data_IF_874340183341
#
_entry.id   IF_874340183341
#
_cell.length_a   1.000
_cell.length_b   1.000
_cell.length_c   1.000
_cell.angle_alpha   90.00
_cell.angle_beta   90.00
_cell.angle_gamma   90.00
#
_symmetry.space_group_name_H-M   'P 1'
#
loop_
_entity.id
_entity.type
_entity.pdbx_description
1 polymer ?
#
# COMPACT_ATOMS: atom_id res chain seq x y z
N UNK A 1 63.68 8.82 -58.75
CA UNK A 1 63.62 7.70 -57.71
C UNK A 1 62.22 7.74 -56.54
N UNK A 2 61.35 7.31 -57.22
CA UNK A 2 61.37 5.79 -56.15
C UNK A 2 60.88 6.02 -54.88
N UNK A 3 59.79 5.70 -54.15
CA UNK A 3 59.05 4.42 -54.42
C UNK A 3 57.57 4.57 -53.44
N UNK A 4 56.68 3.78 -53.72
CA UNK A 4 55.07 2.99 -53.10
C UNK A 4 55.51 2.44 -52.25
N UNK A 5 54.82 2.16 -50.69
CA UNK A 5 54.26 1.77 -50.02
C UNK A 5 53.35 2.24 -49.72
N UNK A 6 51.91 1.85 -49.15
CA UNK A 6 51.71 0.01 -48.89
C UNK A 6 50.89 0.53 -47.50
N UNK A 7 49.25 0.60 -47.89
CA UNK A 7 48.28 0.84 -46.80
C UNK A 7 48.22 -0.85 -46.02
N UNK A 8 48.25 -0.46 -44.38
CA UNK A 8 47.73 -2.01 -43.86
C UNK A 8 46.43 -1.61 -42.84
N UNK A 9 45.29 -1.96 -42.90
CA UNK A 9 45.00 -2.07 -42.45
C UNK A 9 44.59 -3.02 -41.46
N UNK A 10 44.48 -2.90 -40.31
CA UNK A 10 44.44 -3.80 -39.45
C UNK A 10 42.45 -3.68 -39.21
N UNK A 11 41.74 -4.75 -38.93
CA UNK A 11 40.55 -4.94 -38.50
C UNK A 11 40.69 -6.25 -37.51
N UNK A 12 39.87 -5.17 -35.98
CA UNK A 12 40.08 -6.01 -34.56
C UNK A 12 38.58 -6.66 -34.82
N UNK A 13 38.19 -7.41 -34.57
CA UNK A 13 36.87 -8.34 -34.40
C UNK A 13 37.07 -8.37 -32.98
N UNK A 14 35.94 -7.92 -31.80
CA UNK A 14 35.97 -7.96 -30.71
C UNK A 14 34.15 -8.56 -30.09
N UNK A 15 34.04 -9.84 -29.82
CA UNK A 15 32.69 -9.94 -30.10
C UNK A 15 32.23 -10.47 -28.80
N UNK A 16 31.17 -10.17 -28.07
CA UNK A 16 30.16 -10.47 -27.13
C UNK A 16 31.27 -10.27 -25.98
N UNK A 17 29.71 -9.51 -24.33
CA UNK A 17 28.50 -10.11 -23.99
C UNK A 17 27.40 -9.35 -23.71
N UNK A 18 26.23 -9.49 -23.66
CA UNK A 18 25.18 -8.90 -23.21
C UNK A 18 24.66 -10.22 -22.53
N UNK A 19 24.59 -10.09 -20.93
CA UNK A 19 24.06 -11.41 -20.27
C UNK A 19 22.64 -11.04 -19.69
N UNK A 20 22.05 -12.02 -20.46
CA UNK A 20 20.20 -11.95 -20.33
C UNK A 20 20.29 -13.19 -19.38
N UNK A 21 19.74 -12.57 -17.91
CA UNK A 21 19.45 -13.44 -16.39
C UNK A 21 18.57 -13.85 -16.40
N UNK A 22 17.95 -15.47 -16.59
CA UNK A 22 16.86 -16.45 -15.85
C UNK A 22 15.54 -16.19 -16.42
N UNK A 23 15.12 -17.05 -17.44
CA UNK A 23 13.98 -17.06 -17.21
C UNK A 23 13.76 -19.43 -16.74
N UNK A 24 13.28 -19.18 -15.94
CA UNK A 24 13.54 -20.88 -15.41
C UNK A 24 12.84 -21.61 -16.37
N UNK A 25 13.77 -22.63 -17.32
CA UNK A 25 13.48 -24.18 -17.75
C UNK A 25 12.15 -24.81 -16.92
N UNK A 26 11.35 -24.89 -17.61
CA UNK A 26 10.66 -25.78 -16.81
C UNK A 26 11.44 -27.53 -17.41
N UNK A 27 11.71 -27.76 -16.28
CA UNK A 27 11.79 -29.65 -16.09
C UNK A 27 10.51 -30.56 -16.28
N UNK A 28 10.76 -31.31 -17.49
CA UNK A 28 9.35 -32.67 -17.55
C UNK A 28 10.47 -33.66 -17.34
N UNK A 29 10.09 -33.73 -15.97
CA UNK A 29 10.51 -35.36 -15.74
C UNK A 29 9.64 -36.53 -16.37
N UNK A 30 10.39 -37.53 -17.36
CA UNK A 30 9.31 -38.30 -17.65
C UNK A 30 9.65 -39.56 -17.07
N UNK A 31 9.10 -39.62 -15.42
CA UNK A 31 9.22 -40.30 -14.84
C UNK A 31 7.37 -40.76 -14.47
N UNK A 32 6.47 -40.65 -15.06
CA UNK A 32 5.43 -41.11 -14.64
C UNK A 32 4.42 -41.62 -15.94
N UNK A 33 4.17 -42.52 -16.36
CA UNK A 33 3.45 -43.19 -16.98
C UNK A 33 1.77 -42.79 -17.01
N UNK A 34 1.28 -41.54 -16.95
CA UNK A 34 -0.40 -40.95 -16.76
C UNK A 34 0.13 -40.21 -18.45
N UNK A 35 -0.67 -40.64 -19.63
CA UNK A 35 -0.48 -40.15 -20.98
C UNK A 35 -1.20 -38.70 -20.88
N UNK A 36 -0.38 -37.41 -21.42
CA UNK A 36 -1.15 -36.26 -22.08
C UNK A 36 -1.74 -36.74 -23.35
N UNK A 37 -2.98 -36.44 -23.69
CA UNK A 37 -3.55 -36.62 -24.80
C UNK A 37 -3.71 -35.35 -25.49
N UNK A 38 -2.57 -35.08 -26.60
CA UNK A 38 -2.82 -34.21 -27.32
C UNK A 38 -3.70 -35.10 -28.82
N UNK A 39 -4.70 -34.47 -28.59
CA UNK A 39 -5.80 -34.54 -30.03
C UNK A 39 -5.41 -33.49 -30.80
N UNK A 40 -4.41 -34.14 -32.01
CA UNK A 40 -4.02 -32.85 -33.17
C UNK A 40 -4.27 -33.55 -33.97
N UNK A 41 -5.48 -33.85 -34.55
CA UNK A 41 -5.93 -34.33 -35.75
C UNK A 41 -5.17 -33.78 -36.84
N UNK A 42 -4.47 -35.08 -37.79
CA UNK A 42 -3.59 -34.34 -38.88
C UNK A 42 -4.32 -34.92 -40.17
N UNK A 43 -5.49 -34.06 -41.14
CA UNK A 43 -5.93 -34.61 -42.28
C UNK A 43 -4.84 -33.88 -43.46
N UNK A 44 -4.88 -35.10 -43.88
CA UNK A 44 -4.06 -34.13 -45.70
C UNK A 44 -5.20 -34.10 -46.71
N UNK A 45 -4.80 -33.31 -47.42
CA UNK A 45 -6.00 -33.22 -48.33
C UNK A 45 -6.27 -31.72 -48.79
N UNK A 46 -5.64 -31.26 -50.28
CA UNK A 46 -5.21 -29.59 -50.71
C UNK A 46 -6.42 -28.89 -50.89
N UNK A 47 -7.07 -27.64 -50.61
CA UNK A 47 -7.49 -26.61 -51.31
C UNK A 47 -7.75 -25.35 -50.35
N UNK A 48 -7.68 -24.06 -51.22
CA UNK A 48 -7.46 -22.60 -50.48
C UNK A 48 -8.91 -22.54 -50.39
N UNK A 49 -9.46 -22.89 -48.80
CA UNK A 49 -10.16 -21.93 -48.37
C UNK A 49 -9.77 -21.11 -47.33
N UNK A 50 -9.71 -19.81 -46.62
CA UNK A 50 -9.73 -19.19 -45.39
C UNK A 50 -10.79 -19.82 -44.61
N UNK A 51 -10.35 -20.25 -43.61
CA UNK A 51 -11.03 -20.88 -42.87
C UNK A 51 -11.67 -19.25 -41.35
N UNK A 52 -12.58 -18.91 -41.44
CA UNK A 52 -13.33 -18.48 -40.61
C UNK A 52 -13.12 -18.67 -39.10
N UNK A 53 -12.28 -18.21 -38.43
CA UNK A 53 -12.25 -18.60 -36.67
C UNK A 53 -14.09 -18.98 -36.68
N UNK A 54 -14.18 -20.24 -36.19
CA UNK A 54 -15.35 -21.09 -35.89
C UNK A 54 -15.91 -20.26 -34.45
N UNK A 55 -16.81 -19.15 -34.52
CA UNK A 55 -17.20 -18.92 -33.45
C UNK A 55 -18.17 -19.41 -32.64
N UNK A 56 -17.46 -20.07 -31.41
CA UNK A 56 -18.83 -20.36 -30.58
C UNK A 56 -19.88 -20.05 -30.65
N UNK A 57 -20.81 -20.44 -30.92
CA UNK A 57 -21.75 -20.57 -30.40
C UNK A 57 -23.15 -20.30 -29.74
N UNK A 58 -22.11 -20.61 -28.53
CA UNK A 58 -22.77 -20.62 -27.17
C UNK A 58 -21.82 -20.18 -26.07
N UNK A 59 -20.57 -19.32 -26.78
CA UNK A 59 -20.28 -19.09 -25.67
C UNK A 59 -19.90 -17.92 -25.18
N UNK A 60 -20.03 -18.27 -23.53
CA UNK A 60 -20.35 -17.15 -22.56
C UNK A 60 -19.57 -17.38 -21.54
N UNK A 61 -18.24 -17.19 -21.74
CA UNK A 61 -17.30 -17.45 -20.27
C UNK A 61 -16.29 -16.14 -20.41
N UNK A 62 -15.82 -15.90 -19.45
CA UNK A 62 -14.82 -15.22 -19.03
C UNK A 62 -13.73 -15.68 -18.79
N UNK A 63 -12.44 -15.63 -19.65
CA UNK A 63 -11.28 -16.63 -19.40
C UNK A 63 -10.26 -15.92 -19.10
N UNK A 64 -10.70 -14.45 -18.94
CA UNK A 64 -9.08 -14.01 -18.11
C UNK A 64 -9.78 -12.71 -17.86
N UNK A 65 -9.77 -11.96 -15.98
CA UNK A 65 -10.08 -10.46 -15.87
C UNK A 65 -8.59 -10.21 -14.64
N UNK A 66 -8.59 -8.40 -15.24
CA UNK A 66 -7.30 -8.53 -14.69
C UNK A 66 -7.69 -6.56 -14.32
N UNK A 67 -7.03 -6.03 -13.59
CA UNK A 67 -6.47 -4.39 -13.54
C UNK A 67 -4.92 -3.86 -13.67
N UNK A 68 -5.16 -3.43 -15.20
CA UNK A 68 -3.75 -2.90 -15.83
C UNK A 68 -3.28 -2.16 -15.12
N UNK A 69 -1.42 -2.18 -14.54
CA UNK A 69 -1.09 -0.86 -14.21
C UNK A 69 -1.07 0.44 -14.67
N UNK A 70 -1.12 0.14 -15.93
CA UNK A 70 -0.98 1.49 -17.13
C UNK A 70 -2.46 2.09 -16.52
N UNK A 71 -3.09 1.37 -16.44
CA UNK A 71 -4.67 2.05 -16.62
C UNK A 71 -4.50 2.88 -15.17
N UNK A 72 -4.09 2.60 -13.99
CA UNK A 72 -4.67 2.86 -13.33
C UNK A 72 -3.34 3.65 -12.16
N UNK A 73 -1.89 3.58 -12.88
CA UNK A 73 -1.09 4.49 -12.15
C UNK A 73 -0.41 3.21 -11.47
N UNK A 74 -0.91 2.44 -10.80
CA UNK A 74 -0.21 1.11 -10.45
C UNK A 74 1.45 0.92 -10.60
N UNK A 75 2.06 0.37 -9.58
CA UNK A 75 3.41 -0.28 -9.86
C UNK A 75 3.10 -1.63 -10.03
N UNK A 76 2.30 -2.72 -10.43
CA UNK A 76 2.18 -3.98 -11.22
C UNK A 76 0.57 -4.38 -11.38
N UNK A 77 0.42 -4.96 -12.37
CA UNK A 77 -1.11 -5.25 -12.68
C UNK A 77 -1.62 -6.08 -11.71
N UNK A 78 -2.84 -6.46 -11.62
CA UNK A 78 -3.52 -7.47 -10.64
C UNK A 78 -4.54 -8.22 -11.10
N UNK A 79 -3.87 -9.18 -11.39
CA UNK A 79 -5.26 -10.67 -11.98
C UNK A 79 -5.49 -11.03 -10.93
N UNK A 80 -7.00 -11.06 -11.61
CA UNK A 80 -8.20 -11.57 -10.79
C UNK A 80 -7.80 -13.45 -11.37
N UNK A 81 -8.39 -13.96 -9.85
CA UNK A 81 -8.66 -15.46 -9.78
C UNK A 81 -9.99 -15.94 -10.48
N UNK A 82 -10.58 -16.56 -11.58
CA UNK A 82 -11.82 -17.32 -11.99
C UNK A 82 -12.09 -18.50 -11.32
N UNK A 83 -13.10 -18.91 -10.09
CA UNK A 83 -13.35 -20.06 -9.73
C UNK A 83 -14.98 -20.26 -10.33
N UNK A 84 -15.20 -21.41 -10.53
CA UNK A 84 -16.88 -21.06 -11.37
C UNK A 84 -16.95 -19.77 -11.59
N UNK A 85 -18.15 -19.43 -11.32
CA UNK A 85 -18.64 -17.79 -11.84
C UNK A 85 -18.35 -16.82 -11.01
N UNK A 86 -17.46 -16.99 -9.84
CA UNK A 86 -16.34 -16.24 -8.95
C UNK A 86 -15.36 -15.61 -9.52
N UNK A 87 -15.38 -14.16 -9.59
CA UNK A 87 -13.94 -13.41 -9.60
C UNK A 87 -13.52 -12.98 -8.86
N UNK A 88 -12.09 -13.14 -8.19
CA UNK A 88 -11.62 -12.35 -6.96
C UNK A 88 -10.36 -11.72 -7.46
N UNK A 89 -10.34 -10.28 -7.01
CA UNK A 89 -9.34 -9.98 -7.64
C UNK A 89 -8.81 -9.10 -6.29
N UNK A 90 -7.54 -8.86 -5.68
CA UNK A 90 -6.96 -7.84 -4.64
C UNK A 90 -6.31 -6.71 -5.23
N UNK A 91 -6.92 -5.55 -4.66
CA UNK A 91 -6.03 -4.48 -5.15
C UNK A 91 -6.21 -3.21 -4.31
N UNK A 92 -5.26 -2.31 -4.35
CA UNK A 92 -4.90 -0.95 -3.66
C UNK A 92 -6.26 -0.53 -3.15
N UNK A 93 -6.53 -0.29 -2.04
CA UNK A 93 -7.96 0.17 -1.09
C UNK A 93 -8.43 1.74 -1.88
N UNK A 94 -7.34 2.92 -2.19
CA UNK A 94 -7.71 3.84 -2.67
C UNK A 94 -8.46 3.81 -4.15
N UNK A 95 -8.17 2.91 -5.20
CA UNK A 95 -8.44 2.85 -6.59
C UNK A 95 -9.67 1.96 -6.84
N UNK A 96 -10.33 1.35 -5.39
CA UNK A 96 -11.78 0.62 -5.46
C UNK A 96 -13.28 1.41 -6.42
N UNK A 97 -13.35 2.63 -6.66
CA UNK A 97 -14.00 3.32 -7.08
C UNK A 97 -13.84 4.06 -8.48
N UNK A 98 -12.95 3.26 -9.04
CA UNK A 98 -12.42 4.15 -10.58
C UNK A 98 -11.65 2.91 -11.01
N UNK A 99 -12.04 1.51 -11.15
CA UNK A 99 -11.45 0.60 -11.62
C UNK A 99 -11.88 0.47 -13.29
N UNK A 100 -11.27 0.16 -14.22
CA UNK A 100 -11.38 -0.48 -15.59
C UNK A 100 -10.58 -1.60 -15.50
N UNK A 101 -11.66 -3.14 -15.79
CA UNK A 101 -11.56 -4.26 -15.92
C UNK A 101 -11.08 -4.71 -17.44
N UNK A 102 -9.32 -5.26 -17.42
CA UNK A 102 -9.60 -5.65 -18.80
C UNK A 102 -9.47 -6.95 -18.73
N UNK A 103 -10.50 -7.91 -19.64
CA UNK A 103 -11.16 -9.16 -19.52
C UNK A 103 -11.26 -9.55 -20.94
N UNK A 104 -10.98 -10.90 -20.91
CA UNK A 104 -11.22 -11.67 -22.23
C UNK A 104 -12.76 -12.41 -22.25
N UNK A 105 -13.49 -12.42 -23.01
CA UNK A 105 -14.53 -12.94 -23.10
C UNK A 105 -15.02 -13.82 -24.40
N UNK A 106 -15.83 -14.87 -24.41
CA UNK A 106 -15.94 -15.99 -25.45
C UNK A 106 -17.61 -15.68 -25.83
N UNK A 107 -18.30 -14.43 -24.87
CA UNK A 107 -19.31 -13.81 -25.42
C UNK A 107 -19.35 -12.98 -26.57
N UNK A 108 -20.46 -12.42 -26.64
CA UNK A 108 -20.52 -11.78 -27.79
C UNK A 108 -20.82 -10.04 -27.38
N UNK A 109 -21.41 -10.12 -25.85
CA UNK A 109 -21.28 -8.86 -25.34
C UNK A 109 -21.25 -9.09 -23.75
N UNK A 110 -20.31 -8.08 -23.18
CA UNK A 110 -20.51 -8.27 -21.56
C UNK A 110 -21.00 -7.05 -21.08
N UNK A 111 -22.11 -7.08 -19.77
CA UNK A 111 -22.47 -5.97 -19.40
C UNK A 111 -22.48 -6.51 -17.68
N UNK A 112 -22.26 -5.10 -17.06
CA UNK A 112 -22.26 -4.91 -15.74
C UNK A 112 -22.98 -4.13 -15.28
N UNK A 113 -24.15 -4.67 -14.47
CA UNK A 113 -25.43 -4.06 -13.81
C UNK A 113 -26.03 -3.28 -14.77
N UNK A 114 -26.19 -4.02 -15.59
CA UNK A 114 -27.04 -3.71 -17.45
C UNK A 114 -26.28 -2.52 -18.37
N UNK A 115 -25.38 -1.80 -17.87
CA UNK A 115 -24.12 -0.99 -18.65
C UNK A 115 -23.35 -2.11 -19.38
N UNK A 116 -23.30 -1.47 -20.98
CA UNK A 116 -22.35 -2.37 -20.96
C UNK A 116 -20.87 -1.91 -21.38
N UNK A 117 -19.69 -3.27 -21.21
CA UNK A 117 -18.65 -3.32 -20.96
C UNK A 117 -17.35 -3.10 -21.94
N UNK A 118 -16.96 -2.11 -21.95
CA UNK A 118 -15.99 -2.42 -22.77
C UNK A 118 -14.31 -2.80 -21.86
N UNK A 119 -13.78 -3.84 -22.61
CA UNK A 119 -12.31 -4.08 -21.81
C UNK A 119 -11.53 -3.14 -22.26
N UNK A 120 -10.70 -2.80 -20.58
CA UNK A 120 -9.57 -1.65 -20.39
C UNK A 120 -10.18 -0.27 -20.69
N UNK A 121 -11.86 -0.03 -20.81
CA UNK A 121 -12.30 1.43 -20.92
C UNK A 121 -13.41 1.58 -19.77
N UNK A 122 -14.08 0.80 -20.01
CA UNK A 122 -15.05 1.08 -18.77
C UNK A 122 -14.96 0.88 -17.53
N UNK A 123 -14.81 2.19 -16.80
CA UNK A 123 -14.98 2.78 -15.31
C UNK A 123 -16.06 1.94 -14.58
N UNK A 124 -15.63 1.02 -13.42
CA UNK A 124 -16.92 0.88 -12.05
C UNK A 124 -16.34 1.14 -10.94
N UNK A 125 -17.04 1.11 -10.46
CA UNK A 125 -17.05 1.19 -8.89
C UNK A 125 -17.24 -0.27 -7.95
N UNK A 126 -16.15 -0.68 -7.82
CA UNK A 126 -16.26 -2.32 -7.27
C UNK A 126 -15.99 -2.09 -6.00
N UNK A 127 -16.54 -1.05 -4.78
CA UNK A 127 -17.22 -0.81 -3.13
C UNK A 127 -17.87 -1.97 -3.10
N UNK A 128 -18.28 -2.18 -3.91
CA UNK A 128 -19.23 -3.26 -3.57
C UNK A 128 -19.30 -4.47 -4.68
N UNK A 129 -19.65 -5.85 -4.94
CA UNK A 129 -19.73 -7.22 -5.88
C UNK A 129 -20.37 -6.71 -7.05
N UNK A 130 -19.87 -6.70 -8.15
CA UNK A 130 -20.95 -6.21 -9.22
C UNK A 130 -21.12 -7.80 -9.98
N UNK A 131 -22.09 -8.00 -10.82
CA UNK A 131 -22.05 -8.56 -11.49
C UNK A 131 -22.39 -8.53 -12.85
N UNK A 132 -21.39 -9.42 -13.46
CA UNK A 132 -20.97 -9.01 -15.25
C UNK A 132 -21.97 -10.46 -15.83
N UNK A 133 -22.78 -10.17 -16.32
CA UNK A 133 -23.49 -11.04 -17.50
C UNK A 133 -22.90 -10.69 -19.27
N UNK A 134 -22.71 -12.15 -18.78
CA UNK A 134 -21.63 -12.53 -20.94
C UNK A 134 -23.13 -12.95 -21.48
N UNK A 135 -23.49 -12.56 -22.91
CA UNK A 135 -24.37 -13.25 -23.22
C UNK A 135 -23.41 -13.41 -24.74
N UNK A 136 -24.36 -14.55 -25.32
CA UNK A 136 -24.15 -15.62 -25.80
C UNK A 136 -23.99 -15.06 -27.30
N UNK A 137 -23.73 -14.65 -28.99
CA UNK A 137 -24.04 -14.31 -29.82
C UNK A 137 -25.09 -14.96 -30.25
N UNK A 138 -25.43 -16.37 -30.49
CA UNK A 138 -26.78 -16.26 -31.09
C UNK A 138 -27.81 -16.83 -30.11
N UNK A 139 -27.79 -17.78 -29.59
CA UNK A 139 -28.93 -17.81 -28.49
C UNK A 139 -29.22 -16.94 -27.66
N UNK A 140 -28.34 -15.68 -27.32
CA UNK A 140 -28.84 -14.72 -26.57
C UNK A 140 -29.10 -15.59 -25.14
N UNK A 141 -28.02 -16.80 -24.84
CA UNK A 141 -28.42 -17.03 -23.38
C UNK A 141 -27.26 -16.31 -22.48
N UNK A 142 -27.43 -16.38 -21.36
CA UNK A 142 -26.55 -15.63 -20.31
C UNK A 142 -26.21 -16.51 -19.26
N UNK A 143 -24.35 -15.97 -18.94
CA UNK A 143 -23.93 -16.53 -18.02
C UNK A 143 -23.38 -15.36 -17.22
N UNK A 144 -23.29 -15.90 -15.57
CA UNK A 144 -23.12 -13.94 -14.77
C UNK A 144 -21.86 -14.67 -14.11
N UNK A 145 -21.26 -13.87 -13.89
CA UNK A 145 -20.32 -13.84 -12.63
C UNK A 145 -20.38 -12.67 -11.64
N UNK A 146 -20.00 -13.09 -10.57
CA UNK A 146 -19.78 -12.15 -9.43
C UNK A 146 -18.46 -11.84 -9.38
N UNK A 147 -18.32 -10.60 -9.43
CA UNK A 147 -16.67 -9.40 -9.52
C UNK A 147 -16.83 -9.48 -8.33
N UNK A 148 -15.50 -9.93 -7.10
CA UNK A 148 -15.28 -9.05 -6.24
C UNK A 148 -14.08 -8.46 -6.02
N UNK A 149 -14.01 -7.51 -5.90
CA UNK A 149 -12.40 -6.67 -6.00
C UNK A 149 -12.48 -6.78 -4.06
N UNK A 150 -10.99 -7.16 -3.68
CA UNK A 150 -10.77 -7.14 -2.37
C UNK A 150 -10.06 -5.93 -1.87
N UNK A 151 -10.30 -5.21 -1.06
CA UNK A 151 -9.07 -3.92 -1.12
C UNK A 151 -8.22 -4.60 -0.55
N UNK A 152 -6.80 -4.43 -1.04
CA UNK A 152 -5.43 -4.63 -0.02
C UNK A 152 -4.97 -3.02 0.60
N UNK A 153 -4.44 -3.32 1.68
CA UNK A 153 -3.43 -2.11 2.12
C UNK A 153 -1.98 -2.40 1.87
N UNK A 154 -1.32 -2.25 1.02
CA UNK A 154 0.03 -2.23 1.03
C UNK A 154 1.21 -1.03 1.62
N UNK A 155 1.69 -1.64 2.79
CA UNK A 155 2.33 -0.92 3.72
C UNK A 155 3.58 -0.45 2.75
N UNK A 156 4.07 0.77 2.76
CA UNK A 156 5.46 0.99 2.39
C UNK A 156 6.45 0.50 3.62
N UNK A 157 7.37 0.60 3.17
CA UNK A 157 8.62 0.68 4.19
C UNK A 157 8.61 1.81 4.57
N UNK A 158 9.53 2.78 5.98
CA UNK A 158 9.74 3.44 6.39
C UNK A 158 10.88 4.38 5.38
N UNK A 159 11.64 3.30 5.02
CA UNK A 159 12.63 3.91 4.07
C UNK A 159 14.09 4.46 4.08
N UNK A 160 14.25 4.05 5.53
CA UNK A 160 15.54 4.92 6.05
C UNK A 160 16.66 4.12 5.31
N UNK A 161 17.58 5.29 5.23
CA UNK A 161 19.12 4.79 4.69
C UNK A 161 20.37 4.87 5.25
N UNK A 162 20.05 5.13 6.51
CA UNK A 162 21.42 5.65 7.68
C UNK A 162 21.09 5.15 9.00
N UNK A 163 21.96 4.40 9.33
CA UNK A 163 21.53 4.23 10.90
C UNK A 163 21.83 5.59 11.50
N UNK A 164 21.95 4.99 12.69
CA UNK A 164 22.08 6.03 14.00
C UNK A 164 23.85 6.41 14.15
N UNK A 165 24.63 5.36 13.69
CA UNK A 165 25.91 5.66 13.71
C UNK A 165 26.05 5.67 11.87
N UNK A 166 27.22 5.89 11.72
CA UNK A 166 27.73 6.30 10.13
C UNK A 166 27.51 4.91 9.34
N UNK A 167 27.86 3.83 10.49
CA UNK A 167 27.58 2.40 9.61
C UNK A 167 26.74 1.68 10.67
N UNK A 168 25.72 0.74 9.83
CA UNK A 168 24.86 -0.13 10.68
C UNK A 168 25.44 -1.07 11.56
N UNK A 169 26.50 -1.18 10.94
CA UNK A 169 27.14 -3.10 11.54
C UNK A 169 27.82 -2.58 13.00
N UNK A 170 27.78 -1.60 13.77
CA UNK A 170 28.00 -0.90 15.24
C UNK A 170 26.66 -1.74 15.89
N UNK A 171 25.61 -1.38 15.45
CA UNK A 171 24.07 -1.63 15.83
C UNK A 171 23.18 -2.84 15.12
N UNK A 172 23.28 -3.77 14.32
CA UNK A 172 22.50 -4.20 13.25
C UNK A 172 20.84 -4.24 14.14
N UNK A 173 20.00 -4.63 12.29
CA UNK A 173 18.68 -4.64 12.81
C UNK A 173 18.10 -2.88 12.68
N UNK A 174 18.62 -2.29 12.87
CA UNK A 174 17.98 -0.82 12.47
C UNK A 174 16.96 -1.03 10.87
N UNK A 175 16.26 0.17 10.96
CA UNK A 175 15.67 0.09 9.67
C UNK A 175 16.36 0.27 8.12
N UNK A 176 17.45 0.77 8.02
CA UNK A 176 18.60 0.91 7.20
C UNK A 176 19.04 -0.41 6.81
N UNK A 177 18.91 -1.29 7.53
CA UNK A 177 19.69 -2.97 7.36
C UNK A 177 19.17 -3.70 6.54
N UNK A 178 17.38 -3.35 6.27
CA UNK A 178 16.14 -3.79 5.65
C UNK A 178 16.29 -3.43 4.26
N UNK A 179 16.11 -3.92 3.20
CA UNK A 179 15.91 -3.38 1.77
C UNK A 179 14.95 -4.42 0.88
N UNK A 180 14.01 -4.82 2.08
CA UNK A 180 12.87 -5.72 1.37
C UNK A 180 11.73 -5.07 0.97
N UNK A 181 11.90 -4.18 2.24
CA UNK A 181 10.23 -3.07 2.48
C UNK A 181 9.53 -2.44 1.04
N UNK A 182 8.30 -2.59 0.49
CA UNK A 182 8.13 -2.03 -0.35
C UNK A 182 7.76 -0.17 -0.38
N UNK A 183 8.60 0.26 -1.55
CA UNK A 183 8.71 1.60 -1.11
C UNK A 183 7.81 2.28 -1.57
N UNK A 184 7.71 3.28 -1.00
CA UNK A 184 6.55 4.52 -1.25
C UNK A 184 6.82 5.16 -3.41
N UNK A 185 5.64 5.14 -3.86
CA UNK A 185 5.95 5.38 -4.95
C UNK A 185 4.20 6.62 -5.31
N UNK A 186 4.71 7.77 -5.55
CA UNK A 186 3.92 8.59 -6.54
C UNK A 186 4.06 9.30 -7.86
N UNK A 187 3.55 9.44 -8.57
CA UNK A 187 3.45 10.18 -9.56
C UNK A 187 2.65 11.78 -9.18
N UNK A 188 3.39 12.47 -8.58
CA UNK A 188 2.83 14.13 -8.83
C UNK A 188 2.53 14.78 -10.07
N UNK A 189 1.94 16.33 -10.22
CA UNK A 189 1.70 16.73 -11.61
C UNK A 189 1.04 16.45 -12.82
N UNK A 190 0.17 15.16 -12.37
CA UNK A 190 -0.26 14.36 -13.65
C UNK A 190 -1.26 15.34 -13.79
N UNK A 191 -2.25 16.09 -15.41
CA UNK A 191 -3.00 16.96 -15.19
C UNK A 191 -4.45 16.42 -15.93
N UNK A 192 -5.39 16.39 -15.09
CA UNK A 192 -6.60 15.49 -15.64
C UNK A 192 -7.21 16.62 -15.87
N UNK A 193 -8.34 16.31 -16.73
CA UNK A 193 -9.33 17.23 -17.41
C UNK A 193 -10.17 17.70 -16.33
N UNK A 194 -10.31 18.94 -16.28
CA UNK A 194 -10.19 20.39 -16.85
C UNK A 194 -9.36 20.92 -16.32
N UNK A 195 -8.11 20.37 -16.56
CA UNK A 195 -6.36 20.93 -16.73
C UNK A 195 -6.17 21.00 -15.05
N UNK A 196 -7.14 20.67 -14.02
CA UNK A 196 -5.94 20.57 -12.65
C UNK A 196 -5.31 19.26 -12.46
N UNK A 197 -3.95 19.85 -11.42
CA UNK A 197 -2.82 18.49 -11.47
C UNK A 197 -3.39 17.88 -9.88
N UNK A 198 -2.82 16.53 -10.49
CA UNK A 198 -3.26 15.56 -8.89
C UNK A 198 -1.92 14.75 -8.51
N UNK A 199 -2.05 14.46 -7.58
CA UNK A 199 -0.56 13.36 -7.27
C UNK A 199 -1.35 11.82 -6.95
N UNK A 200 -1.12 11.04 -7.73
CA UNK A 200 -1.19 9.46 -7.41
C UNK A 200 -0.50 8.79 -6.46
N UNK A 201 -1.11 8.42 -5.17
CA UNK A 201 -0.33 7.08 -4.96
C UNK A 201 -0.48 6.06 -5.23
N UNK A 202 0.21 5.20 -6.01
CA UNK A 202 0.59 4.38 -6.56
C UNK A 202 1.01 3.23 -5.98
N UNK A 203 1.06 3.43 -4.66
CA UNK A 203 1.21 1.98 -3.74
C UNK A 203 -0.84 1.76 -2.72
N UNK A 204 -1.38 3.13 -2.62
CA UNK A 204 -2.49 2.38 -2.20
C UNK A 204 -3.37 3.01 -3.07
N UNK A 205 -3.68 3.49 -4.33
CA UNK A 205 -4.27 3.63 -5.49
C UNK A 205 -5.09 5.38 -5.24
N UNK A 206 -4.67 5.69 -3.78
CA UNK A 206 -5.58 7.55 -3.57
C UNK A 206 -5.47 8.44 -4.79
N UNK A 207 -5.73 9.43 -4.75
CA UNK A 207 -5.74 10.16 -5.35
C UNK A 207 -5.54 11.63 -4.79
N UNK A 208 -4.58 11.65 -4.46
CA UNK A 208 -4.38 13.24 -3.53
C UNK A 208 -4.14 14.35 -4.43
N UNK A 209 -4.92 15.76 -4.05
CA UNK A 209 -4.28 17.14 -4.50
C UNK A 209 -3.19 17.35 -4.48
N UNK A 210 -3.06 17.80 -5.51
CA UNK A 210 -0.98 18.11 -6.00
C UNK A 210 -0.75 19.22 -5.11
N UNK A 211 -1.16 20.49 -4.84
CA UNK A 211 -0.94 21.21 -3.83
C UNK A 211 -1.76 21.13 -2.72
N UNK A 212 -0.85 21.30 -1.39
CA UNK A 212 -1.15 21.84 -0.46
C UNK A 212 -1.97 23.32 -0.41
N UNK A 213 -3.16 23.67 0.07
CA UNK A 213 -3.59 25.06 -0.35
C UNK A 213 -3.44 26.15 -0.69
N UNK A 214 -3.94 26.31 -1.43
CA UNK A 214 -3.51 28.17 -2.30
C UNK A 214 -4.94 28.16 -3.33
N UNK A 215 -5.01 30.07 -3.28
CA UNK A 215 -6.37 29.69 -4.07
C UNK A 215 -5.58 29.33 -5.74
N UNK A 216 -4.13 29.26 -6.60
CA UNK A 216 -3.98 28.80 -7.65
C UNK A 216 -4.25 27.07 -7.92
N UNK A 217 -5.00 26.25 -8.46
CA UNK A 217 -4.63 25.20 -7.97
C UNK A 217 -3.79 24.63 -9.50
N UNK A 218 -3.13 25.80 -10.16
CA UNK A 218 -2.21 25.07 -11.14
C UNK A 218 -0.30 25.05 -10.62
N UNK A 219 -0.36 26.19 -9.80
CA UNK A 219 0.89 26.39 -9.34
C UNK A 219 0.91 26.46 -7.62
N UNK A 220 1.17 25.80 -6.91
CA UNK A 220 1.05 25.35 -5.43
C UNK A 220 2.10 26.83 -4.96
N UNK A 221 1.57 27.79 -3.89
CA UNK A 221 1.68 28.93 -3.71
C UNK A 221 2.25 28.73 -1.89
N UNK A 222 3.26 29.25 -1.64
CA UNK A 222 3.68 29.43 -0.11
C UNK A 222 2.95 30.29 1.27
N UNK A 223 1.66 30.40 0.92
CA UNK A 223 0.64 30.74 1.55
C UNK A 223 0.33 29.53 2.54
N UNK A 224 0.66 30.10 3.78
CA UNK A 224 0.11 29.73 4.95
C UNK A 224 -1.18 29.57 5.21
N UNK A 225 -2.28 29.23 4.77
CA UNK A 225 -3.89 28.91 5.37
C UNK A 225 -3.80 27.85 6.44
N UNK A 226 -4.20 28.29 7.11
CA UNK A 226 -4.55 27.62 8.83
C UNK A 226 -6.41 27.42 8.43
N UNK A 227 -6.87 26.67 8.75
CA UNK A 227 -8.34 25.77 8.79
C UNK A 227 -8.69 25.26 9.95
N UNK A 228 -9.90 25.63 10.39
CA UNK A 228 -10.62 24.73 11.52
C UNK A 228 -10.86 23.93 10.54
N UNK A 229 -10.64 22.29 11.18
CA UNK A 229 -11.22 20.94 10.62
C UNK A 229 -12.54 21.27 9.93
N UNK A 230 -13.79 22.07 10.27
CA UNK A 230 -14.98 22.17 9.25
C UNK A 230 -15.15 22.75 8.28
N UNK A 231 -13.95 23.91 8.21
CA UNK A 231 -13.47 24.46 7.18
C UNK A 231 -12.45 23.90 6.47
N UNK A 232 -12.02 22.94 6.75
CA UNK A 232 -11.23 21.85 5.96
C UNK A 232 -11.72 20.86 4.67
N UNK A 233 -13.09 20.03 6.11
CA UNK A 233 -13.96 19.18 5.28
C UNK A 233 -14.85 20.13 4.13
N UNK A 234 -15.14 21.66 4.33
CA UNK A 234 -16.09 22.01 3.05
C UNK A 234 -15.18 22.56 2.13
N UNK A 235 -13.59 23.16 2.40
CA UNK A 235 -12.55 23.19 1.28
C UNK A 235 -12.90 21.58 0.70
N UNK A 236 -12.67 20.36 0.86
CA UNK A 236 -12.40 19.58 0.22
C UNK A 236 -13.64 19.09 -0.44
N UNK A 237 -15.29 19.33 0.30
CA UNK A 237 -16.11 19.07 -0.10
C UNK A 237 -16.71 20.32 -1.95
N UNK A 238 -15.85 21.44 -1.66
CA UNK A 238 -15.91 22.25 -2.91
C UNK A 238 -15.28 22.14 -3.90
N UNK A 239 -14.49 20.74 -3.78
CA UNK A 239 -13.43 20.73 -4.54
C UNK A 239 -14.40 19.55 -5.96
N UNK A 240 -15.55 18.90 -4.98
CA UNK A 240 -16.98 18.45 -6.16
C UNK A 240 -17.46 18.98 -6.59
N UNK A 241 -17.98 20.20 -6.47
CA UNK A 241 -18.82 21.28 -6.97
C UNK A 241 -18.15 22.14 -7.96
N UNK A 242 -16.38 22.18 -8.41
CA UNK A 242 -16.06 22.36 -9.65
C UNK A 242 -16.08 22.33 -10.36
N UNK A 243 -15.39 23.23 -11.67
CA UNK A 243 -15.70 22.93 -13.00
C UNK A 243 -17.44 22.59 -13.69
N UNK A 244 -17.98 23.33 -13.56
CA UNK A 244 -19.53 23.08 -14.00
C UNK A 244 -20.28 21.90 -12.97
N UNK A 245 -19.32 21.46 -11.89
CA UNK A 245 -19.99 20.25 -11.24
C UNK A 245 -19.55 18.77 -11.80
N UNK A 246 -18.45 19.11 -12.60
CA UNK A 246 -17.16 17.97 -13.29
C UNK A 246 -16.38 17.67 -11.89
N UNK A 247 -16.65 18.62 -10.63
CA UNK A 247 -15.59 18.08 -9.91
C UNK A 247 -14.29 18.37 -10.41
N UNK A 248 -13.12 18.79 -9.78
CA UNK A 248 -11.56 18.84 -9.32
C UNK A 248 -11.28 18.26 -10.08
N UNK A 249 -10.19 18.11 -11.48
CA UNK A 249 -9.34 16.89 -12.28
C UNK A 249 -10.16 16.43 -12.38
N UNK A 250 -12.01 16.28 -12.89
CA UNK A 250 -13.05 15.57 -13.05
C UNK A 250 -13.45 14.28 -12.20
N UNK A 251 -12.92 15.15 -10.45
CA UNK A 251 -13.07 14.28 -9.55
C UNK A 251 -14.11 14.36 -8.73
N UNK A 252 -15.45 13.68 -8.07
CA UNK A 252 -16.24 14.16 -7.51
C UNK A 252 -16.08 13.62 -5.88
N UNK A 253 -15.68 12.62 -5.81
CA UNK A 253 -15.53 12.23 -4.40
C UNK A 253 -14.48 12.77 -3.72
N UNK A 254 -13.70 13.52 -3.39
CA UNK A 254 -12.63 15.01 -2.68
C UNK A 254 -13.30 14.74 -1.34
N UNK A 255 -12.05 14.49 -0.65
CA UNK A 255 -12.84 14.93 1.31
C UNK A 255 -11.52 14.74 1.61
N UNK A 256 -11.86 15.25 3.15
CA UNK A 256 -10.99 14.91 4.43
C UNK A 256 -10.05 13.74 4.20
N UNK A 257 -9.16 13.81 4.74
CA UNK A 257 -8.30 12.37 4.50
C UNK A 257 -8.64 12.05 5.88
N UNK A 258 -8.68 10.51 6.02
CA UNK A 258 -8.63 10.07 7.56
C UNK A 258 -6.70 9.82 7.25
N UNK A 259 -7.20 10.05 9.12
CA UNK A 259 -5.85 10.32 9.68
C UNK A 259 -4.52 9.42 9.11
N UNK A 260 -4.89 7.75 9.16
CA UNK A 260 -4.19 6.21 8.38
C UNK A 260 -3.79 7.06 7.05
N UNK A 261 -4.57 7.38 6.17
CA UNK A 261 -4.15 8.50 4.56
C UNK A 261 -2.81 9.03 4.68
N UNK A 262 -3.51 10.07 5.87
CA UNK A 262 -2.03 11.00 6.19
C UNK A 262 -0.59 10.40 6.49
N UNK A 263 -0.92 9.28 7.20
CA UNK A 263 0.56 8.63 7.03
C UNK A 263 0.80 7.67 6.21
N UNK A 264 0.26 7.36 4.96
CA UNK A 264 0.54 6.85 3.94
C UNK A 264 2.06 7.56 3.08
N UNK A 265 1.80 9.19 3.14
CA UNK A 265 2.75 10.33 2.67
C UNK A 265 4.19 10.34 3.55
N UNK A 266 3.95 9.85 4.74
CA UNK A 266 5.07 9.69 5.64
C UNK A 266 6.23 9.39 5.34
N UNK A 267 7.90 9.96 5.35
CA UNK A 267 8.83 9.00 4.78
C UNK A 267 10.09 9.35 5.77
N UNK A 268 11.23 8.27 6.17
CA UNK A 268 12.02 8.71 6.96
C UNK A 268 13.33 7.94 6.60
N UNK A 269 13.44 8.36 4.94
CA UNK A 269 14.92 8.55 4.41
C UNK A 269 15.84 8.96 5.05
N UNK A 270 15.55 9.96 5.09
CA UNK A 270 16.61 11.02 6.01
C UNK A 270 15.94 11.84 7.47
N UNK A 271 15.96 11.42 8.06
CA UNK A 271 15.04 11.78 9.45
C UNK A 271 15.78 12.96 10.28
N UNK A 272 15.54 14.11 9.64
CA UNK A 272 16.22 14.91 10.43
C UNK A 272 14.99 16.12 10.49
N UNK A 273 14.05 16.84 9.58
CA UNK A 273 12.76 17.30 9.46
C UNK A 273 12.10 17.77 8.51
N UNK A 274 11.79 17.00 7.60
CA UNK A 274 11.21 16.93 6.95
C UNK A 274 10.64 15.67 6.67
N UNK A 275 9.90 14.80 6.72
CA UNK A 275 8.92 13.52 6.72
C UNK A 275 7.60 13.35 5.47
N UNK A 276 8.01 14.01 4.42
CA UNK A 276 7.34 14.23 4.01
C UNK A 276 8.49 14.34 2.09
N UNK A 277 7.99 13.85 0.73
CA UNK A 277 8.62 14.08 0.05
C UNK A 277 8.20 15.47 -1.07
N UNK A 278 8.85 16.65 -0.59
CA UNK A 278 8.72 17.62 -0.76
C UNK A 278 8.75 18.01 -2.75
N UNK A 279 9.24 16.73 -3.11
CA UNK A 279 8.92 16.61 -4.69
C UNK A 279 7.72 16.23 -5.07
N UNK A 280 7.44 15.34 -4.53
CA UNK A 280 5.67 15.03 -4.95
C UNK A 280 4.84 15.51 -4.41
N UNK A 281 4.84 16.12 -3.26
CA UNK A 281 3.48 16.74 -2.21
C UNK A 281 4.63 18.24 -2.06
N UNK A 282 4.57 19.74 -3.05
CA UNK A 282 4.79 20.97 -2.97
C UNK A 282 4.46 21.40 -1.55
N UNK A 283 4.91 21.87 -1.01
CA UNK A 283 4.52 22.51 0.20
C UNK A 283 3.70 21.71 1.40
N UNK A 284 3.75 20.35 1.32
CA UNK A 284 3.81 19.71 2.32
C UNK A 284 4.09 19.43 3.71
N UNK A 285 4.94 20.62 3.82
CA UNK A 285 6.01 20.51 5.34
C UNK A 285 4.21 20.70 6.63
N UNK A 286 4.60 20.77 7.91
CA UNK A 286 3.95 21.48 8.18
C UNK A 286 2.75 20.28 8.95
N UNK A 287 1.48 20.98 9.82
CA UNK A 287 0.25 19.81 10.02
C UNK A 287 -0.96 20.06 9.03
N UNK A 288 -1.13 18.65 8.78
CA UNK A 288 -2.26 18.44 8.01
C UNK A 288 -3.56 18.19 9.14
N UNK A 289 -4.87 18.58 8.81
CA UNK A 289 -6.01 17.78 9.50
C UNK A 289 -6.45 16.62 9.16
N UNK A 290 -6.66 15.46 9.57
CA UNK A 290 -7.73 14.52 9.19
C UNK A 290 -9.04 14.93 9.30
N UNK A 291 -9.89 13.79 9.10
CA UNK A 291 -11.77 13.81 9.44
C UNK A 291 -11.44 13.10 10.26
N UNK A 292 -10.44 12.20 10.71
CA UNK A 292 -10.62 10.86 12.10
C UNK A 292 -10.95 12.15 13.13
N UNK A 293 -11.52 11.85 14.18
CA UNK A 293 -12.19 12.64 15.31
C UNK A 293 -11.36 11.65 16.52
N UNK A 294 -10.72 12.56 17.62
CA UNK A 294 -9.98 12.10 18.68
C UNK A 294 -11.64 11.27 19.33
N UNK A 295 -11.04 9.74 19.71
CA UNK A 295 -12.20 8.97 20.27
C UNK A 295 -12.06 9.43 21.73
N UNK A 296 -11.13 10.01 22.23
CA UNK A 296 -11.06 10.28 23.92
C UNK A 296 -11.68 12.03 23.76
N UNK A 297 -11.48 12.41 23.32
CA UNK A 297 -12.05 14.16 23.18
C UNK A 297 -12.75 14.71 21.89
N UNK A 298 -14.15 14.37 21.50
CA UNK A 298 -14.52 14.13 20.39
C UNK A 298 -14.50 15.71 19.57
N UNK A 299 -14.01 16.80 20.63
CA UNK A 299 -14.19 18.30 20.72
C UNK A 299 -12.61 18.06 19.52
N UNK A 300 -11.61 17.18 19.83
CA UNK A 300 -10.69 17.18 18.35
C UNK A 300 -10.29 16.02 17.41
N UNK A 301 -9.96 16.35 16.70
CA UNK A 301 -9.46 15.49 15.67
C UNK A 301 -8.01 15.86 15.43
N UNK A 302 -7.09 14.54 14.68
CA UNK A 302 -6.39 14.03 14.64
C UNK A 302 -5.82 14.67 13.15
N UNK A 303 -4.47 15.41 13.56
CA UNK A 303 -3.80 15.85 12.39
C UNK A 303 -2.32 14.93 12.44
N UNK A 304 -2.05 15.64 11.21
CA UNK A 304 -0.12 14.58 10.83
C UNK A 304 0.53 15.93 10.68
N UNK A 305 1.78 15.67 11.38
CA UNK A 305 3.24 16.77 11.38
C UNK A 305 3.92 16.23 10.59
N UNK A 306 4.26 17.12 9.16
CA UNK A 306 5.21 16.44 8.65
C UNK A 306 6.29 17.19 8.52
N UNK A 307 6.51 18.25 9.76
CA UNK A 307 7.77 18.61 10.33
C UNK A 307 8.42 17.65 11.09
N UNK A 308 8.05 16.82 11.97
CA UNK A 308 8.62 16.00 12.99
C UNK A 308 7.99 14.35 12.75
N UNK A 309 7.22 14.31 12.20
CA UNK A 309 6.44 13.06 11.82
C UNK A 309 5.66 12.49 12.99
N UNK A 310 4.86 13.31 13.27
CA UNK A 310 4.11 13.04 14.63
C UNK A 310 2.44 13.48 14.15
N UNK A 311 1.84 12.01 15.21
CA UNK A 311 0.52 12.85 15.24
C UNK A 311 -0.53 13.69 16.55
N UNK A 312 -0.62 14.73 15.96
CA UNK A 312 -1.38 15.18 17.02
C UNK A 312 -2.95 15.45 17.18
N UNK A 313 -3.40 15.60 18.23
CA UNK A 313 -5.06 16.11 18.32
C UNK A 313 -5.10 17.59 18.60
N UNK A 314 -5.87 17.78 17.81
CA UNK A 314 -6.10 19.52 18.44
C UNK A 314 -7.55 19.86 17.75
N UNK A 315 -7.93 20.76 18.59
CA UNK A 315 -9.27 21.50 18.69
C UNK A 315 -9.80 21.46 17.65
N UNK A 316 -11.04 21.24 17.35
CA UNK A 316 -11.82 21.30 15.75
C UNK A 316 -11.82 22.43 15.40
N UNK A 317 -12.22 23.38 16.70
CA UNK A 317 -11.93 24.84 16.21
C UNK A 317 -10.73 25.46 16.36
N UNK A 318 -9.78 25.01 16.25
CA UNK A 318 -8.37 26.04 16.10
C UNK A 318 -8.34 26.40 14.88
N UNK A 319 -7.60 27.56 14.46
CA UNK A 319 -7.26 27.35 12.62
C UNK A 319 -5.71 27.67 12.41
N UNK A 320 -5.62 26.56 12.79
CA UNK A 320 -3.96 25.99 13.07
C UNK A 320 -3.67 25.17 12.26
N UNK A 321 -3.93 24.50 11.41
CA UNK A 321 -3.52 23.09 10.41
C UNK A 321 -4.18 23.38 8.90
N UNK A 322 -3.12 23.01 8.18
CA UNK A 322 -3.50 22.86 6.95
C UNK A 322 -4.23 21.93 6.26
N UNK A 323 -4.87 21.72 4.93
CA UNK A 323 -5.58 20.70 4.56
C UNK A 323 -5.00 20.34 3.06
N UNK A 324 -5.26 18.82 2.84
CA UNK A 324 -4.70 18.43 1.34
C UNK A 324 -5.87 17.70 1.24
N UNK A 325 -6.33 17.85 0.14
CA UNK A 325 -7.86 16.37 -0.38
C UNK A 325 -7.47 15.48 -0.79
N UNK A 326 -8.35 14.18 -0.63
CA UNK A 326 -7.72 12.65 -0.92
C UNK A 326 -9.38 12.04 -1.67
N UNK A 327 -8.88 11.52 -2.80
CA UNK A 327 -10.32 10.93 -3.11
C UNK A 327 -9.72 9.43 -3.21
N UNK A 328 -10.88 8.69 -3.27
CA UNK A 328 -10.24 6.72 -3.30
C UNK A 328 -11.33 5.96 -2.66
N UNK A 329 -11.40 5.19 -2.07
CA UNK A 329 -11.85 4.23 -1.48
C UNK A 329 -10.98 4.46 -0.18
N UNK A 330 -11.49 4.08 1.27
CA UNK A 330 -11.11 4.44 2.52
C UNK A 330 -10.14 3.20 2.79
N UNK A 331 -8.95 3.42 3.85
CA UNK A 331 -8.49 2.63 4.43
C UNK A 331 -9.08 1.34 5.04
N UNK A 332 -9.12 -0.24 5.00
CA UNK A 332 -9.31 -1.06 5.30
C UNK A 332 -9.01 -1.06 6.78
N UNK A 333 -10.24 -1.28 7.76
CA UNK A 333 -10.02 -1.54 9.11
C UNK A 333 -8.86 -2.81 9.13
N UNK A 334 -8.34 -2.22 10.52
CA UNK A 334 -6.80 -3.56 10.71
C UNK A 334 -7.76 -4.84 11.44
N UNK A 335 -7.73 -5.94 11.07
CA UNK A 335 -7.91 -7.32 10.99
C UNK A 335 -7.18 -8.20 11.49
N UNK A 336 -6.74 -8.46 12.49
CA UNK A 336 -5.99 -9.54 12.97
C UNK A 336 -6.48 -11.26 13.32
N UNK A 337 -5.07 -12.67 12.73
CA UNK A 337 -5.48 -13.57 12.77
C UNK A 337 -4.66 -13.87 14.21
N UNK A 338 -4.84 -14.56 15.36
CA UNK A 338 -4.40 -15.57 16.11
C UNK A 338 -4.06 -16.80 15.84
N UNK A 339 -2.64 -17.10 15.47
CA UNK A 339 -2.45 -18.57 15.23
C UNK A 339 -2.49 -19.65 16.51
N UNK A 340 -2.39 -19.25 17.61
CA UNK A 340 -2.56 -19.34 19.06
C UNK A 340 -0.76 -20.48 19.71
N UNK A 341 -0.01 -19.53 18.91
CA UNK A 341 1.50 -19.98 19.38
C UNK A 341 2.35 -18.67 19.92
N UNK A 342 1.61 -18.10 20.54
CA UNK A 342 2.20 -16.94 21.16
C UNK A 342 2.52 -15.54 19.89
N UNK A 343 1.63 -16.14 18.20
CA UNK A 343 1.92 -14.84 17.33
C UNK A 343 0.72 -14.21 16.82
N UNK A 344 0.10 -13.16 16.29
CA UNK A 344 -0.78 -12.62 15.62
C UNK A 344 -0.51 -12.29 14.26
N UNK A 345 -0.79 -12.25 13.35
CA UNK A 345 -0.81 -12.25 11.85
C UNK A 345 -1.66 -10.56 11.65
N UNK A 346 -1.23 -9.94 11.41
CA UNK A 346 -2.05 -8.31 10.97
C UNK A 346 -2.24 -9.37 9.07
N UNK A 347 -3.81 -9.41 8.96
CA UNK A 347 -4.33 -9.45 7.58
C UNK A 347 -4.43 -8.65 6.95
N UNK A 348 -4.36 -6.88 7.42
CA UNK A 348 -3.72 -6.07 6.49
C UNK A 348 -2.91 -6.04 6.20
N UNK A 349 -1.68 -5.99 7.00
CA UNK A 349 0.13 -6.02 6.10
C UNK A 349 0.47 -7.00 5.62
N UNK A 350 0.02 -7.93 6.27
CA UNK A 350 0.99 -9.38 6.21
C UNK A 350 1.83 -9.53 7.14
N UNK A 351 1.95 -8.88 7.72
CA UNK A 351 2.81 -8.60 9.30
C UNK A 351 2.66 -9.74 10.16
N UNK A 352 3.25 -10.33 10.70
CA UNK A 352 2.92 -11.16 11.90
C UNK A 352 3.80 -10.86 13.22
N UNK A 353 3.10 -10.25 14.36
CA UNK A 353 3.63 -9.72 15.68
C UNK A 353 3.60 -10.91 16.56
N UNK A 354 4.81 -10.40 17.54
CA UNK A 354 4.58 -11.28 18.90
C UNK A 354 3.47 -10.63 19.45
N UNK A 355 2.88 -12.10 19.83
CA UNK A 355 1.96 -11.54 20.62
C UNK A 355 1.48 -10.31 22.01
N UNK A 356 2.66 -11.05 22.90
CA UNK A 356 2.88 -10.72 23.97
C UNK A 356 4.24 -9.74 23.96
N UNK A 357 3.83 -8.45 24.83
CA UNK A 357 5.06 -7.35 24.76
C UNK A 357 6.25 -8.61 25.24
N UNK A 358 7.71 -7.80 24.98
CA UNK A 358 8.95 -8.15 25.98
C UNK A 358 8.76 -8.36 27.14
N UNK A 359 9.21 -9.51 27.67
CA UNK A 359 9.34 -9.49 29.23
C UNK A 359 8.00 -10.40 29.62
N UNK A 360 7.16 -10.49 29.21
CA UNK A 360 5.80 -11.40 29.36
C UNK A 360 5.79 -12.69 28.00
N UNK A 361 5.03 -13.85 28.85
CA UNK A 361 5.12 -14.92 28.14
C UNK A 361 3.94 -15.31 27.94
N UNK A 362 3.86 -16.21 26.55
CA UNK A 362 2.90 -16.44 26.14
C UNK A 362 2.26 -17.87 26.27
N UNK A 363 1.58 -18.93 26.84
CA UNK A 363 1.55 -20.18 26.44
C UNK A 363 0.33 -20.38 26.63
N UNK A 364 -0.33 -22.08 25.68
CA UNK A 364 -1.86 -22.32 25.48
C UNK A 364 -2.22 -22.53 26.86
N UNK A 365 -1.93 -22.36 27.86
CA UNK A 365 -2.47 -21.86 29.03
C UNK A 365 -2.79 -20.33 29.75
N UNK A 366 -1.56 -19.71 29.34
CA UNK A 366 -1.68 -18.32 29.61
C UNK A 366 -1.75 -17.32 28.46
N UNK A 367 -2.93 -17.18 27.34
CA UNK A 367 -3.02 -17.39 26.21
C UNK A 367 -3.00 -15.15 26.36
N UNK A 368 -3.18 -14.95 27.41
CA UNK A 368 -3.48 -13.62 27.65
C UNK A 368 -2.19 -12.75 27.94
N UNK A 369 -1.40 -13.32 28.27
CA UNK A 369 0.12 -12.73 28.09
C UNK A 369 0.38 -11.97 30.15
N UNK A 370 -0.46 -12.84 30.84
CA UNK A 370 -0.79 -12.34 31.95
C UNK A 370 0.34 -13.11 32.98
N UNK A 371 1.68 -13.80 32.35
CA UNK A 371 2.46 -14.77 33.05
C UNK A 371 3.58 -13.92 32.36
N UNK A 372 4.91 -13.30 33.96
CA UNK A 372 5.93 -12.26 33.52
C UNK A 372 5.30 -11.04 33.84
N UNK A 373 6.45 -9.74 33.27
CA UNK A 373 6.07 -8.81 33.34
C UNK A 373 6.88 -7.64 32.12
N UNK A 374 6.13 -7.04 31.30
CA UNK A 374 6.85 -6.28 30.63
C UNK A 374 7.93 -5.56 30.60
N UNK A 375 8.70 -5.61 30.25
CA UNK A 375 10.17 -5.30 30.37
C UNK A 375 10.65 -3.95 29.21
N UNK A 376 11.57 -3.06 29.94
CA UNK A 376 11.67 -1.70 28.90
C UNK A 376 13.44 -1.77 28.70
N UNK A 377 13.35 -1.14 27.21
CA UNK A 377 14.58 -1.73 26.82
C UNK A 377 15.15 -0.57 26.43
N UNK A 378 16.41 0.56 26.29
CA UNK A 378 17.19 0.80 25.88
C UNK A 378 17.45 0.34 24.17
N UNK A 379 17.68 1.39 22.77
CA UNK A 379 18.06 1.15 21.92
C UNK A 379 18.70 0.37 21.52
N UNK A 380 19.57 0.15 21.72
CA UNK A 380 20.47 -1.30 20.87
C UNK A 380 20.29 -2.34 22.00
N UNK A 381 19.33 -2.45 22.92
CA UNK A 381 19.33 -3.73 23.92
C UNK A 381 17.94 -4.43 22.84
N UNK A 382 16.96 -3.28 22.84
CA UNK A 382 15.71 -3.67 22.32
C UNK A 382 15.98 -4.18 20.31
N UNK A 383 17.09 -3.76 19.94
CA UNK A 383 17.14 -4.56 18.46
C UNK A 383 17.68 -5.58 18.60
N UNK A 384 18.98 -5.98 20.04
CA UNK A 384 19.32 -7.20 20.20
C UNK A 384 18.35 -7.87 20.55
N UNK A 385 17.36 -7.87 21.09
CA UNK A 385 16.30 -8.54 21.86
C UNK A 385 15.04 -9.34 20.74
N UNK A 386 14.42 -8.47 19.77
CA UNK A 386 14.16 -8.91 18.77
C UNK A 386 14.51 -10.14 17.62
N UNK A 387 16.10 -9.86 17.26
CA UNK A 387 16.98 -10.18 16.69
C UNK A 387 17.33 -11.91 17.22
N UNK A 388 17.33 -11.76 18.64
CA UNK A 388 17.24 -13.25 19.04
C UNK A 388 16.38 -13.97 19.65
N UNK A 389 14.68 -13.19 19.31
CA UNK A 389 13.89 -13.61 19.86
C UNK A 389 13.60 -15.02 19.32
N UNK A 390 13.41 -16.08 19.85
CA UNK A 390 13.18 -17.74 19.29
C UNK A 390 11.74 -17.74 19.83
N UNK A 391 10.66 -17.47 18.74
CA UNK A 391 9.26 -17.74 19.08
C UNK A 391 9.01 -18.24 17.74
N UNK A 392 8.24 -19.54 17.54
CA UNK A 392 7.65 -20.12 16.33
C UNK A 392 8.82 -20.42 14.98
N UNK A 393 9.73 -20.07 15.58
CA UNK A 393 11.05 -20.39 14.50
C UNK A 393 10.92 -19.30 13.50
N UNK A 394 10.52 -18.28 13.36
CA UNK A 394 10.18 -17.02 13.01
C UNK A 394 11.69 -16.47 13.09
N UNK A 395 12.21 -15.43 12.14
CA UNK A 395 13.04 -14.33 12.02
C UNK A 395 12.76 -13.03 12.33
N UNK A 396 12.74 -12.56 13.43
CA UNK A 396 12.34 -11.48 14.36
C UNK A 396 13.07 -10.23 14.48
N UNK A 397 12.71 -9.08 14.06
CA UNK A 397 13.56 -8.03 14.26
C UNK A 397 12.31 -6.81 15.09
N UNK A 398 13.07 -5.25 15.19
CA UNK A 398 12.29 -4.56 15.82
C UNK A 398 11.49 -3.80 14.45
N UNK A 399 10.28 -3.32 14.60
CA UNK A 399 9.79 -2.55 13.40
C UNK A 399 10.08 -1.44 13.47
N UNK A 400 9.42 -0.94 12.30
CA UNK A 400 9.93 0.61 12.35
C UNK A 400 8.70 1.07 12.20
N UNK A 401 8.73 2.00 12.16
CA UNK A 401 7.61 3.18 12.74
C UNK A 401 6.25 3.24 11.52
N UNK A 402 6.54 2.51 10.46
CA UNK A 402 5.12 2.57 9.57
C UNK A 402 4.71 1.35 9.92
N UNK A 403 5.65 0.12 10.19
CA UNK A 403 4.97 -1.47 10.94
C UNK A 403 4.09 -0.53 12.05
N UNK A 404 5.01 -0.37 13.08
CA UNK A 404 4.36 -0.14 14.92
C UNK A 404 3.30 0.08 14.51
N UNK A 405 3.22 1.70 13.62
CA UNK A 405 1.72 2.68 13.39
C UNK A 405 0.70 1.92 13.06
N UNK A 406 1.05 0.77 12.46
CA UNK A 406 0.21 0.22 11.42
C UNK A 406 -1.06 -0.68 12.29
N UNK A 407 -0.90 -0.85 13.34
CA UNK A 407 -1.55 -1.69 14.68
C UNK A 407 -2.13 -0.80 15.43
N UNK A 408 -2.35 1.01 15.52
CA UNK A 408 -2.70 1.91 16.23
C UNK A 408 -4.20 1.56 15.43
N UNK A 409 -5.02 1.88 16.71
CA UNK A 409 -6.66 1.89 16.50
C UNK A 409 -7.18 2.99 17.27
N UNK A 410 -7.38 3.84 16.14
CA UNK A 410 -7.83 5.61 15.84
C UNK A 410 -9.45 5.29 16.29
N UNK A 411 -10.25 4.03 16.02
CA UNK A 411 -11.29 4.04 16.50
C UNK A 411 -11.84 3.52 18.06
N UNK A 412 -10.94 3.20 18.89
CA UNK A 412 -10.62 2.72 20.39
C UNK A 412 -11.38 3.83 21.01
N UNK A 413 -12.00 3.64 21.58
CA UNK A 413 -12.74 4.43 23.23
C UNK A 413 -11.61 4.04 24.16
N UNK A 414 -10.70 3.27 24.34
CA UNK A 414 -10.19 2.67 25.30
C UNK A 414 -9.04 3.73 25.61
N UNK A 415 -8.43 3.84 26.91
CA UNK A 415 -6.81 4.36 27.12
C UNK A 415 -5.73 4.16 26.13
N UNK A 416 -6.09 2.96 25.56
CA UNK A 416 -5.11 2.09 24.64
C UNK A 416 -5.94 2.02 23.34
N UNK A 417 -4.91 2.17 22.33
CA UNK A 417 -5.26 2.78 20.73
C UNK A 417 -4.51 1.33 20.13
N UNK A 418 -5.11 0.21 20.58
CA UNK A 418 -4.73 -0.98 20.16
C UNK A 418 -5.25 -1.87 20.61
N UNK A 419 -6.08 -2.87 18.99
CA UNK A 419 -6.96 -4.04 20.17
C UNK A 419 -6.28 -5.16 20.76
N UNK A 420 -6.93 -5.08 22.04
CA UNK A 420 -6.54 -5.73 23.52
C UNK A 420 -6.64 -7.06 23.26
N UNK A 421 -7.64 -7.44 22.36
CA UNK A 421 -8.26 -9.05 22.04
C UNK A 421 -6.93 -9.51 21.72
N UNK A 422 -6.51 -9.54 20.63
CA UNK A 422 -5.28 -9.30 20.05
C UNK A 422 -3.69 -9.60 20.52
N UNK A 423 -3.67 -8.03 21.39
CA UNK A 423 -2.85 -7.76 22.07
C UNK A 423 -3.15 -7.80 23.63
N UNK A 424 -3.07 -8.56 24.41
CA UNK A 424 -3.59 -8.90 25.34
C UNK A 424 -2.40 -7.84 26.82
N UNK A 425 -3.20 -7.64 27.70
CA UNK A 425 -2.24 -7.09 28.87
C UNK A 425 -0.92 -6.01 28.32
N UNK A 426 -1.52 -5.08 27.95
CA UNK A 426 -0.55 -3.99 27.63
C UNK A 426 -0.73 -2.86 28.87
N UNK A 427 0.52 -2.48 29.14
CA UNK A 427 0.56 -0.89 30.36
C UNK A 427 -0.61 0.08 29.94
N UNK A 428 -1.03 0.30 31.03
CA UNK A 428 -1.83 2.08 30.70
C UNK A 428 -0.97 3.47 29.87
N UNK A 429 0.24 2.96 30.10
CA UNK A 429 1.27 3.83 29.57
C UNK A 429 2.14 3.06 28.61
N UNK A 430 1.96 3.22 27.20
CA UNK A 430 2.74 2.35 26.00
C UNK A 430 3.24 2.96 24.94
N UNK A 431 4.70 3.15 25.17
CA UNK A 431 5.18 3.61 24.13
C UNK A 431 6.16 2.64 23.86
N UNK A 432 6.29 2.31 22.76
CA UNK A 432 7.26 1.25 22.37
C UNK A 432 8.04 1.85 20.79
N UNK A 433 9.52 1.39 20.97
CA UNK A 433 10.20 1.67 20.49
C UNK A 433 10.09 1.00 19.31
N UNK A 434 10.91 1.73 17.95
CA UNK A 434 11.03 1.33 16.53
C UNK A 434 12.39 1.30 16.14
N UNK A 435 12.60 0.72 14.82
CA UNK A 435 13.82 0.42 14.26
C UNK A 435 14.90 1.58 13.88
N UNK A 436 13.86 3.08 13.30
CA UNK A 436 13.82 3.94 12.74
C UNK A 436 14.70 4.89 13.62
N UNK A 437 16.16 5.38 13.46
CA UNK A 437 17.13 6.34 14.20
C UNK A 437 16.84 7.87 12.94
N UNK A 438 17.31 8.71 14.29
CA UNK A 438 17.68 9.72 13.80
C UNK A 438 18.89 10.35 13.93
N UNK A 439 19.94 10.03 13.33
CA UNK A 439 21.35 10.40 13.60
C UNK A 439 21.51 11.56 14.19
N UNK A 440 22.37 11.24 15.52
CA UNK A 440 22.79 12.28 16.18
C UNK A 440 22.41 12.66 18.03
N UNK A 441 21.35 11.58 18.11
CA UNK A 441 20.39 11.40 19.28
C UNK A 441 19.49 10.33 19.40
N UNK A 442 18.58 10.54 18.98
CA UNK A 442 17.07 10.26 19.10
C UNK A 442 16.91 9.04 17.82
N UNK A 443 15.36 8.30 18.45
CA UNK A 443 14.88 7.41 17.90
C UNK A 443 13.20 7.98 18.02
N UNK A 444 12.63 7.08 16.95
CA UNK A 444 11.22 6.88 16.95
C UNK A 444 9.96 6.16 18.04
N UNK A 445 9.52 6.24 18.23
CA UNK A 445 8.41 5.36 18.91
C UNK A 445 7.26 5.50 18.98
N UNK A 446 6.30 4.90 19.50
CA UNK A 446 4.89 4.74 19.23
C UNK A 446 4.04 4.60 20.11
N UNK A 447 3.44 5.42 20.58
CA UNK A 447 2.76 5.48 22.15
C UNK A 447 1.29 5.10 22.01
N UNK A 448 0.80 4.17 22.46
CA UNK A 448 -0.37 3.25 22.04
C UNK A 448 -1.08 4.27 23.25
N UNK A 449 -1.01 4.62 24.50
CA UNK A 449 -1.58 5.57 25.13
C UNK A 449 -2.45 6.61 24.74
N UNK A 450 -1.85 7.46 23.89
CA UNK A 450 -2.22 8.73 23.04
C UNK A 450 -2.35 8.65 21.78
N UNK A 451 -1.65 7.08 21.14
CA UNK A 451 -1.87 7.48 19.14
C UNK A 451 -0.23 8.41 18.58
N UNK A 452 0.40 8.95 20.05
CA UNK A 452 1.53 9.50 19.43
C UNK A 452 2.49 8.77 18.82
N UNK A 453 3.33 9.70 17.91
CA UNK A 453 4.79 9.24 17.36
C UNK A 453 5.38 10.12 17.82
N UNK A 454 6.53 9.53 18.73
CA UNK A 454 7.28 10.46 19.71
C UNK A 454 8.71 10.31 19.16
N UNK A 455 9.30 10.86 19.58
CA UNK A 455 11.02 11.11 19.33
C UNK A 455 11.50 11.21 20.65
N UNK A 456 12.46 9.93 20.86
CA UNK A 456 13.28 9.76 22.46
C UNK A 456 15.08 9.68 22.47
N UNK A 457 15.28 10.16 23.37
CA UNK A 457 16.98 9.88 23.38
C UNK A 457 17.04 8.03 23.27
N UNK A 458 18.10 7.71 22.90
CA UNK A 458 18.82 6.73 22.46
C UNK A 458 18.58 5.70 23.90
N UNK A 459 19.13 6.28 25.03
CA UNK A 459 19.10 5.95 26.08
C UNK A 459 18.44 5.94 26.93
N UNK A 460 16.96 6.25 26.51
CA UNK A 460 15.44 6.27 26.97
C UNK A 460 14.84 4.65 26.98
N UNK A 461 14.30 4.49 27.73
CA UNK A 461 14.10 2.62 28.47
C UNK A 461 12.73 2.47 27.36
N UNK A 462 12.38 2.10 26.69
CA UNK A 462 10.79 1.95 26.19
C UNK A 462 10.71 0.18 25.77
N UNK A 463 9.30 0.08 26.06
CA UNK A 463 9.00 -0.83 25.30
C UNK A 463 9.10 -1.71 24.12
N UNK A 464 9.08 -2.80 23.81
CA UNK A 464 8.89 -3.78 22.82
C UNK A 464 8.53 -4.83 22.26
N UNK A 465 7.90 -4.79 20.90
CA UNK A 465 7.40 -5.85 20.53
C UNK A 465 8.06 -6.03 18.95
N UNK A 466 8.14 -7.38 19.15
CA UNK A 466 8.79 -7.86 17.80
C UNK A 466 8.15 -8.14 16.53
N UNK A 467 8.26 -7.73 15.07
CA UNK A 467 7.80 -8.18 14.09
C UNK A 467 8.56 -9.14 12.93
N UNK A 468 7.70 -9.56 12.73
CA UNK A 468 8.53 -10.46 11.40
C UNK A 468 7.51 -10.43 10.26
N UNK A 469 8.24 -10.69 9.11
CA UNK A 469 7.29 -10.90 7.50
C UNK A 469 6.36 -12.09 7.68
N UNK A 470 5.43 -11.73 6.87
CA UNK A 470 4.44 -12.75 6.29
C UNK A 470 4.83 -13.85 6.34
N UNK A 471 3.64 -15.07 6.20
CA UNK A 471 4.04 -16.46 5.52
C UNK A 471 4.24 -16.79 4.25
#
# INVERSE_FOLDING_TARGET
>A
MNQTFGLFWISVIILFFVSCSQAKRISVDISSTTGLLFQGGITSGPGPNAQSQESDPEGKEITSFSFQASDHFFTTDFVGEISGNLITVQVPFGAIRRLKATFTSTGANVEANGVPQISGQTTNDFSSPITYRVIAAIDKSVKEYTVRVVPIFRLTDAGQTNCFFSFCNDDPGQDADYSTGVPATFQSGVVLSPYQPVTFDRQTGLTWEYCAVGQNNYACSSYNYSYTQSNAIAYCDNLNRMNAGFGYAGIRDWRLPEIEELMTLSTYKTPNTIYIDLTEFPFGTGEFWSNTTNTSNPSEAWGFNFTDGANNPANKSSNNMSVRCVSGGSVPSPTFSDFNDGTVKDNRTGLVWQKCSVGQTWSSASALCNTGSITSHNFVSALYTCRNLNLNGRIWRLPNVHELRSILDFSSTANVKIDRAFFPNIPAVSQYVTSNSIPGSQIFSVNFTDAAINMTNLSSYNYVRCVSDGP
#
